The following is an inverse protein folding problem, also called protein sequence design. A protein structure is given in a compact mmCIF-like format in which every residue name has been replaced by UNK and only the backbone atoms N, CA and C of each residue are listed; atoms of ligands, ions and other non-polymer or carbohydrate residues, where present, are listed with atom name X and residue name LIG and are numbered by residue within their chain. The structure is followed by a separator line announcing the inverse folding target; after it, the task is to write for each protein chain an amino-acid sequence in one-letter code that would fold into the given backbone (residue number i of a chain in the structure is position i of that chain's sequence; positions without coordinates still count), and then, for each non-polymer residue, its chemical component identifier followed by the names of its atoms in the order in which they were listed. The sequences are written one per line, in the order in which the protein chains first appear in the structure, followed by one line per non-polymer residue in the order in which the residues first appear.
data_IF_232043100012
#
_entry.id   IF_232043100012
#
_cell.length_a   1.000
_cell.length_b   1.000
_cell.length_c   1.000
_cell.angle_alpha   90.00
_cell.angle_beta   90.00
_cell.angle_gamma   90.00
#
_symmetry.space_group_name_H-M   'P 1'
#
loop_
_entity.id
_entity.type
_entity.pdbx_description
1 polymer ?
#
# COMPACT_ATOMS: atom_id res chain seq x y z
N UNK A 1 1.17 7.17 7.45
CA UNK A 1 2.06 6.61 8.54
C UNK A 1 2.68 5.92 8.52
N UNK A 2 4.41 6.35 8.47
CA UNK A 2 5.30 5.15 8.06
C UNK A 2 5.12 3.91 9.46
N UNK A 3 5.54 4.33 10.62
CA UNK A 3 5.76 3.42 11.59
C UNK A 3 5.04 4.16 13.03
N UNK A 4 4.85 2.77 13.81
CA UNK A 4 4.51 3.33 15.22
C UNK A 4 5.66 3.04 16.15
N UNK A 5 6.67 3.43 15.90
CA UNK A 5 7.91 3.32 16.95
C UNK A 5 7.84 3.71 18.51
N UNK A 6 7.99 2.71 19.20
CA UNK A 6 7.90 3.46 20.56
C UNK A 6 9.35 3.42 21.25
N UNK A 7 9.80 4.12 21.72
CA UNK A 7 10.77 3.47 22.64
C UNK A 7 10.81 2.94 24.35
N UNK A 8 9.41 3.79 24.37
CA UNK A 8 9.03 3.04 25.67
C UNK A 8 8.12 1.88 25.80
N UNK A 9 7.86 1.57 24.91
CA UNK A 9 6.42 -0.01 25.08
C UNK A 9 6.99 -0.89 23.95
N UNK A 10 7.02 -2.00 24.05
CA UNK A 10 7.54 -3.05 23.25
C UNK A 10 6.72 -3.47 22.72
N UNK A 11 6.46 -3.70 21.13
CA UNK A 11 5.61 -4.24 20.26
C UNK A 11 5.79 -5.88 20.30
N UNK A 12 3.62 -6.19 20.53
CA UNK A 12 4.06 -7.42 20.63
C UNK A 12 3.99 -8.26 19.31
N UNK A 13 4.66 -8.95 19.26
CA UNK A 13 4.50 -10.09 18.37
C UNK A 13 3.74 -11.57 18.79
N UNK A 14 3.26 -12.09 17.79
CA UNK A 14 3.14 -13.55 18.14
C UNK A 14 3.20 -14.15 16.81
N UNK A 15 3.50 -15.25 16.83
CA UNK A 15 3.28 -16.46 16.02
C UNK A 15 1.90 -17.08 16.12
N UNK A 16 1.13 -16.83 14.84
CA UNK A 16 -0.32 -17.22 14.64
C UNK A 16 -0.60 -18.71 13.98
N UNK A 17 0.42 -19.30 12.98
CA UNK A 17 0.14 -19.83 12.49
C UNK A 17 1.91 -20.49 11.56
N UNK A 18 2.09 -21.59 11.07
CA UNK A 18 3.21 -22.06 10.43
C UNK A 18 3.59 -20.57 8.94
N UNK A 19 4.95 -19.91 9.84
CA UNK A 19 5.39 -19.09 9.46
C UNK A 19 4.16 -17.52 8.63
N UNK A 20 3.47 -17.42 10.06
CA UNK A 20 2.64 -16.34 10.40
C UNK A 20 2.72 -15.76 11.55
N UNK A 21 2.93 -14.37 11.72
CA UNK A 21 2.69 -13.75 12.33
C UNK A 21 2.14 -12.79 12.53
N UNK A 22 1.54 -12.09 13.99
CA UNK A 22 0.65 -11.12 14.03
C UNK A 22 1.81 -9.93 14.84
N UNK A 23 1.92 -8.62 14.49
CA UNK A 23 2.44 -7.46 15.36
C UNK A 23 1.66 -6.31 15.72
N UNK A 24 1.51 -5.88 16.92
CA UNK A 24 0.79 -4.47 17.09
C UNK A 24 2.04 -3.78 16.59
N UNK A 25 1.53 -3.09 15.64
CA UNK A 25 2.46 -1.70 14.86
C UNK A 25 2.04 -1.34 13.27
N UNK A 26 2.55 -0.77 12.99
CA UNK A 26 2.11 -0.43 11.73
C UNK A 26 2.85 -1.34 10.51
N UNK A 27 2.18 -1.42 9.39
CA UNK A 27 2.70 -2.37 8.10
C UNK A 27 4.52 -1.81 7.76
N UNK A 28 4.70 -0.97 8.03
CA UNK A 28 6.32 -0.45 8.00
C UNK A 28 6.99 -1.41 9.64
N UNK A 29 6.22 -1.40 10.59
CA UNK A 29 6.75 -1.55 11.76
C UNK A 29 7.02 -3.63 11.92
N UNK A 30 6.03 -3.75 10.95
CA UNK A 30 6.18 -5.51 10.72
C UNK A 30 7.08 -6.17 9.52
N UNK A 31 7.49 -4.78 8.99
CA UNK A 31 8.46 -5.30 7.95
C UNK A 31 9.79 -5.12 8.66
N UNK A 32 10.42 -3.89 10.01
CA UNK A 32 11.25 -4.44 10.10
C UNK A 32 11.21 -5.86 11.36
N UNK A 33 9.89 -6.32 11.77
CA UNK A 33 10.34 -7.37 12.83
C UNK A 33 10.41 -8.35 11.92
N UNK A 34 9.89 -8.59 10.59
CA UNK A 34 10.20 -9.61 9.73
C UNK A 34 11.29 -9.81 8.99
N UNK A 35 12.51 -8.90 8.82
CA UNK A 35 13.67 -8.66 8.75
C UNK A 35 14.55 -8.78 9.74
N UNK A 36 14.66 -8.04 10.79
CA UNK A 36 15.58 -8.18 12.18
C UNK A 36 15.26 -9.27 12.91
N UNK A 37 14.18 -9.87 13.10
CA UNK A 37 13.71 -10.73 13.83
C UNK A 37 13.37 -11.95 13.56
N UNK A 38 12.32 -11.95 12.83
CA UNK A 38 11.36 -13.44 12.14
C UNK A 38 12.73 -13.98 11.04
N UNK A 39 13.10 -13.46 10.25
CA UNK A 39 14.10 -13.65 9.33
C UNK A 39 15.21 -12.74 9.20
N UNK A 40 16.04 -12.69 10.62
CA UNK A 40 17.21 -12.24 11.15
C UNK A 40 18.61 -13.18 10.28
N UNK A 41 18.54 -14.41 10.16
CA UNK A 41 19.34 -15.24 9.89
C UNK A 41 19.45 -15.46 8.27
N UNK A 42 18.54 -15.43 7.47
CA UNK A 42 18.20 -14.95 5.98
C UNK A 42 17.12 -13.73 6.02
N UNK A 43 17.70 -13.08 5.25
CA UNK A 43 17.10 -11.72 4.39
C UNK A 43 16.02 -12.35 3.26
N UNK A 44 15.07 -12.02 3.25
CA UNK A 44 14.10 -12.32 1.62
C UNK A 44 14.81 -11.71 0.38
N UNK A 45 14.12 -12.30 -0.42
CA UNK A 45 14.74 -12.06 -1.85
C UNK A 45 13.62 -10.59 -2.30
N UNK A 46 12.72 -10.76 -1.97
CA UNK A 46 11.08 -9.79 -1.83
C UNK A 46 10.81 -9.29 -0.97
N UNK A 47 10.31 -8.44 -0.99
CA UNK A 47 9.23 -7.94 0.45
C UNK A 47 8.00 -7.46 -0.68
N UNK A 48 6.79 -7.93 -0.23
CA UNK A 48 5.29 -8.15 -0.83
C UNK A 48 4.56 -7.20 0.28
N UNK A 49 4.19 -5.75 0.10
CA UNK A 49 2.97 -5.60 0.95
C UNK A 49 1.94 -5.28 0.40
N UNK A 50 0.60 -5.66 1.10
CA UNK A 50 -0.53 -5.21 0.45
C UNK A 50 -1.63 -7.21 0.11
N UNK A 51 -2.26 -7.20 -0.38
CA UNK A 51 -3.01 -6.01 -1.33
C UNK A 51 -3.95 -5.35 -0.49
N UNK A 52 -3.71 -3.82 -0.93
CA UNK A 52 -4.84 -2.56 0.07
C UNK A 52 -5.94 -2.64 -0.96
N UNK A 53 -6.73 -2.94 -0.17
CA UNK A 53 -8.17 -2.75 -0.82
C UNK A 53 -8.34 -1.07 -1.31
N UNK A 54 -7.98 -0.27 -2.25
CA UNK A 54 -8.01 0.80 -2.69
C UNK A 54 -6.65 1.08 -3.16
N UNK A 55 -7.07 2.22 -3.97
CA UNK A 55 -6.09 2.70 -4.69
C UNK A 55 -5.05 3.53 -3.63
N UNK A 56 -3.36 3.24 -4.16
CA UNK A 56 -2.58 4.37 -3.39
C UNK A 56 -1.51 4.88 -4.39
N UNK A 57 -2.14 5.96 -5.15
CA UNK A 57 -1.58 7.14 -6.38
C UNK A 57 -1.51 8.02 -5.79
N UNK A 58 -0.93 8.94 -6.72
CA UNK A 58 -0.77 10.43 -6.28
C UNK A 58 -0.06 10.85 -4.81
N UNK A 59 -0.89 11.92 -4.11
CA UNK A 59 -0.10 12.08 -2.44
C UNK A 59 -0.73 11.04 -1.56
N UNK A 60 -1.71 10.10 -1.82
CA UNK A 60 -2.18 9.21 -1.08
C UNK A 60 -0.42 7.65 -0.88
N UNK A 61 0.13 7.87 -1.46
CA UNK A 61 1.20 7.20 -1.48
C UNK A 61 1.80 7.43 -0.15
N UNK A 62 1.35 8.99 0.72
CA UNK A 62 2.48 9.67 2.04
C UNK A 62 1.61 8.94 2.66
N UNK A 63 0.82 8.48 2.66
CA UNK A 63 -0.32 8.36 3.96
C UNK A 63 -0.72 6.34 4.04
N UNK A 64 0.00 6.05 2.83
CA UNK A 64 -0.36 4.45 2.81
C UNK A 64 0.46 3.84 3.72
N UNK A 65 0.39 2.72 4.44
CA UNK A 65 0.80 1.77 5.06
C UNK A 65 1.35 0.72 4.18
N UNK A 66 0.52 0.32 3.51
CA UNK A 66 1.12 -0.77 2.33
C UNK A 66 2.11 0.16 1.50
N UNK A 67 2.35 0.95 1.15
CA UNK A 67 3.01 1.94 0.28
C UNK A 67 4.72 1.86 1.27
N UNK A 68 4.21 2.49 2.36
CA UNK A 68 5.35 2.50 3.40
C UNK A 68 6.01 0.95 4.02
N UNK A 69 5.43 0.24 4.12
CA UNK A 69 5.94 -1.29 4.34
C UNK A 69 6.67 -1.40 3.21
N UNK A 70 6.59 -0.94 1.57
CA UNK A 70 7.63 -1.43 0.61
C UNK A 70 8.24 -0.43 0.56
N UNK A 71 8.23 0.57 0.82
CA UNK A 71 9.45 2.17 1.31
C UNK A 71 10.41 1.35 2.30
N UNK A 72 10.01 0.37 3.24
CA UNK A 72 10.86 0.30 4.58
C UNK A 72 11.46 -1.43 4.03
N UNK A 73 11.34 -1.95 3.43
CA UNK A 73 11.73 -2.75 2.76
C UNK A 73 13.30 -2.34 1.77
N UNK A 74 13.01 -1.41 0.54
CA UNK A 74 13.76 -0.55 -0.06
C UNK A 74 14.67 -0.10 0.35
N UNK A 75 13.92 0.82 2.10
CA UNK A 75 15.56 1.06 2.48
C UNK A 75 16.58 -0.01 3.42
N UNK A 76 15.82 -1.07 3.82
CA UNK A 76 16.84 -2.24 4.00
C UNK A 76 17.62 -3.43 3.28
N UNK A 77 17.73 -2.68 1.79
CA UNK A 77 17.67 -3.37 0.74
C UNK A 77 17.60 -4.18 0.12
N UNK A 78 15.80 -4.41 0.19
CA UNK A 78 15.17 -5.35 -0.10
C UNK A 78 14.43 -5.14 -1.29
N UNK A 79 14.75 -5.93 -1.98
CA UNK A 79 13.67 -5.36 -3.41
C UNK A 79 12.56 -5.55 -2.94
N UNK A 80 11.32 -4.48 -3.31
CA UNK A 80 10.35 -4.01 -2.63
C UNK A 80 9.00 -4.10 -3.61
N UNK A 81 7.61 -4.14 -3.38
CA UNK A 81 6.23 -4.19 -4.16
C UNK A 81 5.61 -4.32 -3.35
N UNK A 82 4.90 -2.92 -3.62
CA UNK A 82 3.34 -2.65 -3.01
C UNK A 82 2.43 -2.77 -3.92
N UNK A 83 1.23 -3.62 -3.55
CA UNK A 83 0.05 -4.02 -4.47
C UNK A 83 -1.20 -3.52 -3.79
N UNK A 84 -1.44 -3.13 -4.59
CA UNK A 84 -3.20 -2.13 -4.35
C UNK A 84 -3.93 -2.74 -5.49
N UNK A 85 -5.27 -3.01 -4.92
CA UNK A 85 -6.62 -3.08 -6.13
C UNK A 85 -7.19 -2.02 -5.67
N UNK A 86 -8.05 -1.08 -6.90
CA UNK A 86 -8.97 0.18 -6.83
C UNK A 86 -10.35 -1.35 -6.58
N UNK A 87 -12.03 -0.65 -5.82
CA UNK A 87 -12.58 -1.40 -5.80
C UNK A 87 -13.76 0.05 -6.12
N UNK A 88 -15.03 -0.79 -6.55
CA UNK A 88 -16.03 -0.49 -6.75
C UNK A 88 -16.99 -0.55 -5.76
N UNK A 89 -18.31 -0.19 -5.99
CA UNK A 89 -19.22 -0.57 -5.41
C UNK A 89 -19.98 -2.22 -5.31
N UNK A 90 -19.57 -2.42 -7.09
CA UNK A 90 -19.71 -3.62 -7.13
C UNK A 90 -18.53 -4.71 -7.02
N UNK A 91 -17.63 -4.20 -6.94
CA UNK A 91 -16.72 -5.31 -6.18
C UNK A 91 -16.20 -5.27 -5.03
N UNK A 92 -16.23 -4.45 -4.49
CA UNK A 92 -16.68 -4.38 -2.81
C UNK A 92 -17.51 -5.34 -2.28
N UNK A 93 -18.46 -5.41 -2.55
CA UNK A 93 -19.80 -6.35 -2.62
C UNK A 93 -19.63 -7.77 -3.14
N UNK A 94 -18.57 -8.41 -3.81
CA UNK A 94 -18.03 -9.41 -4.48
C UNK A 94 -17.34 -10.26 -3.45
N UNK A 95 -17.81 -11.79 -4.22
CA UNK A 95 -16.91 -12.84 -3.20
C UNK A 95 -15.21 -12.69 -3.52
N UNK A 96 -14.79 -11.60 -4.54
CA UNK A 96 -13.26 -11.73 -5.14
C UNK A 96 -12.74 -9.92 -4.96
N UNK A 97 -12.96 -9.38 -4.34
CA UNK A 97 -12.73 -7.66 -4.49
C UNK A 97 -11.62 -7.48 -5.04
N UNK A 98 -10.03 -8.54 -4.91
CA UNK A 98 -9.00 -8.87 -5.40
C UNK A 98 -8.90 -9.41 -6.93
N UNK A 99 -9.75 -9.72 -7.84
CA UNK A 99 -9.17 -11.05 -8.40
C UNK A 99 -8.51 -10.25 -9.71
N UNK A 100 -8.13 -8.90 -9.90
CA UNK A 100 -6.96 -8.53 -11.11
C UNK A 100 -5.72 -9.08 -10.33
N UNK A 101 -5.71 -8.23 -9.08
CA UNK A 101 -4.23 -8.82 -8.41
C UNK A 101 -4.37 -10.31 -8.11
N UNK A 102 -5.26 -11.18 -7.73
CA UNK A 102 -5.07 -12.60 -7.79
C UNK A 102 -4.46 -13.10 -9.40
N UNK A 103 -5.06 -12.66 -10.08
CA UNK A 103 -4.94 -13.23 -11.45
C UNK A 103 -3.75 -12.95 -12.09
N UNK A 104 -3.24 -11.73 -11.82
CA UNK A 104 -1.85 -10.83 -12.36
C UNK A 104 -0.67 -10.86 -11.10
N UNK A 105 -0.92 -10.62 -10.48
CA UNK A 105 -0.17 -9.99 -9.47
C UNK A 105 1.30 -11.29 -9.07
N UNK A 106 0.94 -12.60 -9.57
CA UNK A 106 2.16 -13.28 -8.96
C UNK A 106 3.10 -13.04 -10.43
N UNK A 107 2.19 -12.89 -11.67
CA UNK A 107 3.47 -12.93 -13.08
C UNK A 107 4.09 -11.39 -13.07
N UNK A 108 3.79 -10.29 -12.37
CA UNK A 108 4.33 -9.22 -12.29
C UNK A 108 5.28 -9.24 -11.37
N UNK A 109 4.94 -9.71 -10.09
CA UNK A 109 6.19 -10.28 -8.83
C UNK A 109 7.48 -10.26 -9.82
N UNK A 110 7.20 -12.01 -10.11
CA UNK A 110 8.42 -12.82 -11.17
C UNK A 110 8.98 -11.98 -12.16
N UNK A 111 7.88 -10.86 -12.80
CA UNK A 111 8.82 -10.36 -13.74
C UNK A 111 9.42 -9.17 -13.11
N UNK A 112 9.47 -8.35 -12.06
CA UNK A 112 9.88 -7.78 -11.37
C UNK A 112 11.66 -8.08 -10.36
N UNK A 113 11.31 -9.41 -10.14
CA UNK A 113 12.12 -10.20 -9.77
C UNK A 113 13.28 -10.41 -11.04
N UNK A 114 13.06 -10.86 -12.32
CA UNK A 114 13.87 -11.61 -13.42
C UNK A 114 14.53 -10.10 -13.94
N UNK A 115 13.38 -9.75 -14.02
CA UNK A 115 14.45 -7.76 -14.65
C UNK A 115 15.44 -7.70 -14.16
N UNK A 116 15.42 -6.82 -12.47
CA UNK A 116 15.99 -6.46 -11.57
C UNK A 116 16.49 -5.20 -12.41
N UNK A 117 15.19 -4.39 -12.10
CA UNK A 117 15.48 -2.94 -13.04
C UNK A 117 16.36 -2.01 -11.94
N UNK A 118 16.17 -2.58 -10.87
CA UNK A 118 17.29 -1.42 -9.77
C UNK A 118 18.80 -2.08 -9.96
N UNK A 119 19.03 -2.90 -10.53
CA UNK A 119 20.69 -3.35 -10.37
C UNK A 119 21.86 -2.13 -10.33
N UNK A 120 21.28 -1.18 -11.19
CA UNK A 120 22.25 -0.39 -11.96
C UNK A 120 21.91 1.04 -10.80
N UNK A 121 20.70 0.78 -9.93
CA UNK A 121 20.42 2.37 -9.76
C UNK A 121 21.35 2.35 -8.27
N UNK A 122 21.87 3.62 -7.91
CA UNK A 122 22.59 4.71 -6.81
C UNK A 122 21.26 4.84 -5.65
N UNK A 123 20.26 4.72 -6.01
CA UNK A 123 19.15 4.81 -5.28
C UNK A 123 18.33 3.47 -4.84
N UNK A 124 17.81 3.24 -3.67
CA UNK A 124 16.92 2.29 -3.59
C UNK A 124 15.36 2.91 -4.23
N UNK A 125 15.10 1.52 -4.79
CA UNK A 125 13.68 2.19 -4.84
C UNK A 125 12.29 0.67 -4.91
N UNK A 126 11.35 1.06 -4.58
CA UNK A 126 10.11 -0.28 -4.65
C UNK A 126 9.01 0.10 -5.82
N UNK A 127 8.47 -0.86 -6.07
CA UNK A 127 7.12 -0.56 -7.20
C UNK A 127 6.19 -0.52 -6.50
N UNK A 128 5.24 -0.12 -6.76
CA UNK A 128 3.74 0.39 -6.33
C UNK A 128 2.75 0.64 -7.77
N UNK A 129 2.25 -0.72 -7.13
CA UNK A 129 1.59 -1.32 -8.64
C UNK A 129 -0.05 -1.05 -7.99
N UNK A 130 -0.60 -0.67 -9.10
CA UNK A 130 -2.35 -0.57 -8.72
C UNK A 130 -3.09 -1.68 -9.78
N UNK A 131 -4.26 -2.20 -9.15
CA UNK A 131 -5.00 -2.89 -10.18
C UNK A 131 -6.49 -2.12 -10.24
N UNK A 132 -6.75 -2.04 -11.76
CA UNK A 132 -8.28 -1.60 -11.88
C UNK A 132 -9.17 -2.67 -11.46
N UNK A 133 -10.27 -1.83 -10.69
CA UNK A 133 -11.47 -2.57 -10.71
C UNK A 133 -12.46 -2.93 -11.21
N UNK A 134 -12.05 -3.39 -12.59
CA UNK A 134 -12.31 -3.99 -13.92
C UNK A 134 -12.56 -5.63 -13.63
N UNK A 135 -13.41 -6.57 -14.92
CA UNK A 135 -13.30 -7.86 -15.05
C UNK A 135 -11.95 -8.00 -15.49
N UNK A 136 -11.14 -9.00 -15.24
CA UNK A 136 -9.94 -9.44 -15.44
C UNK A 136 -9.83 -9.49 -16.99
N UNK A 137 -10.96 -9.75 -17.94
CA UNK A 137 -10.87 -9.71 -19.56
C UNK A 137 -10.51 -8.26 -19.72
N UNK A 138 -10.49 -7.31 -19.08
CA UNK A 138 -10.99 -6.06 -19.75
C UNK A 138 -9.70 -5.46 -19.22
N UNK A 139 -8.27 -6.02 -18.30
CA UNK A 139 -6.99 -5.39 -18.30
C UNK A 139 -6.93 -5.71 -19.77
N UNK A 140 -5.92 -4.67 -20.33
CA UNK A 140 -5.14 -4.63 -21.65
C UNK A 140 -3.93 -4.10 -21.50
N UNK A 141 -3.47 -4.50 -19.73
CA UNK A 141 -1.78 -4.23 -20.15
C UNK A 141 -1.28 -3.53 -18.70
N UNK A 142 -0.08 -3.29 -18.97
CA UNK A 142 0.33 -2.37 -17.74
C UNK A 142 1.35 -1.21 -18.49
N UNK A 143 0.98 -0.44 -18.06
CA UNK A 143 1.79 1.24 -17.84
C UNK A 143 2.25 1.51 -16.66
N UNK A 144 3.50 1.80 -16.90
CA UNK A 144 4.75 2.90 -16.36
C UNK A 144 4.07 4.12 -15.75
N UNK A 145 3.69 5.13 -14.98
CA UNK A 145 3.24 6.53 -15.38
C UNK A 145 4.09 6.99 -14.32
N UNK A 146 4.53 8.20 -14.07
CA UNK A 146 4.70 8.88 -13.02
C UNK A 146 4.01 9.22 -11.56
N UNK A 147 4.05 8.86 -10.42
CA UNK A 147 3.14 9.73 -9.60
C UNK A 147 2.64 10.94 -9.96
N UNK A 148 1.12 10.88 -9.96
CA UNK A 148 0.34 12.16 -10.35
C UNK A 148 0.36 13.54 -8.42
N UNK A 149 -0.11 14.38 -8.91
CA UNK A 149 -0.59 15.31 -7.80
C UNK A 149 -2.32 15.88 -7.58
N UNK A 150 -2.37 15.60 -6.64
CA UNK A 150 -3.56 16.13 -6.12
C UNK A 150 -3.75 17.51 -5.86
N UNK A 151 -5.52 17.86 -6.98
CA UNK A 151 -5.07 19.97 -6.87
C UNK A 151 -5.38 20.07 -5.53
N UNK A 152 -5.96 19.46 -4.54
CA UNK A 152 -6.66 19.86 -3.68
C UNK A 152 -6.27 19.16 -2.08
N UNK A 153 -6.63 19.61 -0.77
CA UNK A 153 -6.65 18.43 -0.11
C UNK A 153 -7.93 17.89 0.18
N UNK A 154 -8.15 16.64 0.49
CA UNK A 154 -9.22 15.47 -0.06
C UNK A 154 -10.04 15.25 1.68
N UNK A 155 -9.60 15.57 2.63
CA UNK A 155 -9.94 15.52 3.69
C UNK A 155 -10.76 17.00 4.60
N UNK A 156 -11.33 16.58 5.11
CA UNK A 156 -12.08 17.69 6.49
C UNK A 156 -12.07 16.91 7.81
N UNK A 157 -11.57 18.02 8.60
CA UNK A 157 -12.18 17.46 9.70
C UNK A 157 -13.72 18.09 9.91
N UNK A 158 -14.53 17.30 10.56
CA UNK A 158 -16.07 17.96 10.86
C UNK A 158 -16.22 17.73 12.29
N UNK A 159 -16.89 18.28 13.04
CA UNK A 159 -17.03 17.84 14.42
C UNK A 159 -18.72 17.03 13.99
N UNK A 160 -18.53 15.90 15.62
CA UNK A 160 -19.65 14.95 15.75
C UNK A 160 -20.56 15.55 16.44
N UNK A 161 -20.17 16.65 17.48
CA UNK A 161 -21.82 17.26 18.36
C UNK A 161 -20.67 18.87 18.84
N UNK A 162 -21.48 19.33 19.42
CA UNK A 162 -21.20 20.97 20.14
C UNK A 162 -21.19 20.41 21.55
N UNK A 163 -20.30 19.83 22.32
CA UNK A 163 -20.52 19.56 23.86
C UNK A 163 -19.47 20.77 23.96
N UNK A 164 -19.41 21.46 25.22
CA UNK A 164 -19.03 22.37 25.76
C UNK A 164 -17.31 22.57 26.10
N UNK A 165 -16.46 21.23 26.34
CA UNK A 165 -15.70 20.78 26.93
C UNK A 165 -14.49 19.72 25.60
N UNK A 166 -15.27 18.95 25.55
CA UNK A 166 -14.58 17.98 24.42
C UNK A 166 -15.47 17.58 23.08
N UNK A 167 -14.70 17.73 22.25
CA UNK A 167 -14.89 17.71 20.35
C UNK A 167 -14.40 16.42 20.06
N UNK A 168 -15.35 16.14 19.35
CA UNK A 168 -15.19 14.64 18.60
C UNK A 168 -14.95 15.45 17.25
N UNK A 169 -14.19 14.90 16.50
CA UNK A 169 -13.84 14.99 15.29
C UNK A 169 -13.90 13.95 13.98
N UNK A 170 -14.80 13.59 13.24
CA UNK A 170 -14.84 12.93 11.94
C UNK A 170 -14.00 13.27 11.00
N UNK A 171 -12.97 12.53 10.54
CA UNK A 171 -12.10 12.79 8.89
C UNK A 171 -12.71 12.18 7.99
N UNK A 172 -13.57 13.42 7.53
CA UNK A 172 -14.59 12.95 5.81
C UNK A 172 -13.23 13.33 4.43
N UNK A 173 -13.54 12.26 4.01
CA UNK A 173 -13.23 12.40 2.46
C UNK A 173 -13.83 13.00 1.51
N UNK A 174 -13.26 14.18 0.82
CA UNK A 174 -14.20 15.48 -0.10
C UNK A 174 -14.08 14.36 -1.24
N UNK A 175 -15.46 13.96 -1.53
CA UNK A 175 -15.54 12.71 -2.25
C UNK A 175 -15.31 13.70 -4.19
N UNK A 176 -15.60 15.61 -4.21
CA UNK A 176 -15.62 16.00 -5.30
C UNK A 176 -14.46 16.43 -6.32
N UNK A 177 -13.17 15.97 -5.59
CA UNK A 177 -11.85 15.77 -6.33
C UNK A 177 -11.77 14.46 -6.47
N UNK A 178 -12.69 13.59 -6.72
CA UNK A 178 -12.55 12.03 -7.19
C UNK A 178 -12.66 12.08 -8.46
N UNK A 179 -13.54 12.98 -8.95
CA UNK A 179 -13.50 13.04 -10.55
C UNK A 179 -12.30 13.44 -11.65
N UNK A 180 -11.79 14.64 -10.63
CA UNK A 180 -10.73 14.90 -11.34
C UNK A 180 -9.25 13.90 -11.38
N UNK A 181 -9.41 12.70 -10.40
CA UNK A 181 -8.64 11.97 -10.82
C UNK A 181 -8.66 10.60 -11.60
N UNK A 182 -9.83 10.63 -12.33
CA UNK A 182 -10.34 10.01 -13.68
C UNK A 182 -9.82 10.33 -14.67
N UNK A 183 -9.90 11.78 -14.90
CA UNK A 183 -8.80 12.51 -15.85
C UNK A 183 -7.60 12.56 -16.02
N UNK A 184 -6.61 12.25 -14.76
CA UNK A 184 -5.07 11.92 -14.50
C UNK A 184 -4.96 10.76 -15.26
N UNK A 185 -5.99 9.63 -14.74
CA UNK A 185 -5.29 8.17 -15.19
C UNK A 185 -5.50 7.83 -16.79
N UNK A 186 -6.49 8.75 -17.04
CA UNK A 186 -7.01 8.77 -18.68
C UNK A 186 -6.06 9.10 -19.61
N UNK A 187 -5.04 10.06 -19.43
CA UNK A 187 -4.39 10.70 -19.86
C UNK A 187 -2.74 10.08 -20.37
N UNK A 188 -2.11 9.18 -19.61
CA UNK A 188 -1.44 8.72 -19.62
C UNK A 188 -0.78 6.80 -19.62
#
# INVERSE_FOLDING_TARGET
VSHSISFVRPSLIQKIGNNKYALEGTPADCILAGINYVMKDKKPDLIISGVNMGRNIADDILYSGTVGAAMEGALNGIKSIALSQQYSKETYSSNNPFKCATKYGLDICKKILKDNPFSNSKFMGFYNINFPSCSTKEVKGIKICNSGKRKKATFEMVPQSKSTERNFLWIKHNQQNSQSLKKIDEHY
#
